data_IF_540266040262
#
_entry.id   IF_540266040262
#
_cell.length_a   1.000
_cell.length_b   1.000
_cell.length_c   1.000
_cell.angle_alpha   90.00
_cell.angle_beta   90.00
_cell.angle_gamma   90.00
#
_symmetry.space_group_name_H-M   'P 1'
#
loop_
_entity.id
_entity.type
_entity.pdbx_description
1 polymer ?
#
# COMPACT_ATOMS: atom_id res chain seq x y z
N UNK A 1 -44.13 -17.50 -2.74
CA UNK A 1 -44.10 -17.78 -1.87
C UNK A 1 -43.10 -18.26 -1.31
N UNK A 2 -42.89 -19.76 -1.07
CA UNK A 2 -41.94 -20.79 -0.75
C UNK A 2 -40.44 -21.07 -1.66
N UNK A 3 -40.64 -21.03 -2.89
CA UNK A 3 -39.95 -20.85 -3.60
C UNK A 3 -39.07 -19.73 -4.45
N UNK A 4 -39.99 -19.05 -3.82
CA UNK A 4 -39.11 -17.58 -3.94
C UNK A 4 -38.24 -17.12 -3.28
N UNK A 5 -38.35 -17.37 -1.73
CA UNK A 5 -37.72 -17.44 -0.76
C UNK A 5 -36.32 -18.34 -0.88
N UNK A 6 -36.86 -19.59 -1.63
CA UNK A 6 -35.57 -20.23 -1.41
C UNK A 6 -34.53 -19.81 -3.00
N UNK A 7 -35.32 -19.47 -4.14
CA UNK A 7 -34.44 -18.53 -4.83
C UNK A 7 -33.60 -17.36 -4.42
N UNK A 8 -34.06 -16.59 -3.56
CA UNK A 8 -33.37 -15.10 -2.73
C UNK A 8 -32.20 -15.74 -1.96
N UNK A 9 -32.59 -16.71 -0.82
CA UNK A 9 -31.35 -17.41 -0.16
C UNK A 9 -30.76 -18.04 -0.90
N UNK A 10 -30.60 -18.95 -1.99
CA UNK A 10 -29.48 -19.11 -3.07
C UNK A 10 -28.85 -17.89 -3.83
N UNK A 11 -29.42 -16.60 -4.25
CA UNK A 11 -28.41 -16.03 -4.66
C UNK A 11 -27.71 -15.21 -3.67
N UNK A 12 -28.23 -14.84 -2.48
CA UNK A 12 -27.38 -14.69 -1.08
C UNK A 12 -26.53 -15.21 -0.79
N UNK A 13 -26.53 -16.33 -0.93
CA UNK A 13 -25.80 -17.33 -0.59
C UNK A 13 -24.60 -17.55 -1.59
N UNK A 14 -24.93 -17.51 -2.63
CA UNK A 14 -24.02 -17.03 -3.90
C UNK A 14 -22.93 -15.46 -3.49
N UNK A 15 -23.66 -14.89 -3.44
CA UNK A 15 -22.95 -13.21 -3.55
C UNK A 15 -22.11 -13.32 -2.36
N UNK A 16 -22.54 -14.12 -1.02
CA UNK A 16 -21.73 -13.81 -0.15
C UNK A 16 -20.42 -15.04 -0.24
N UNK A 17 -20.77 -16.00 -0.88
CA UNK A 17 -19.46 -16.91 -1.28
C UNK A 17 -18.79 -16.12 -2.16
N UNK A 18 -18.95 -15.54 -2.89
CA UNK A 18 -18.45 -14.75 -3.94
C UNK A 18 -17.02 -13.29 -3.23
N UNK A 19 -18.01 -12.75 -2.45
CA UNK A 19 -17.61 -12.09 -1.28
C UNK A 19 -16.63 -12.30 -0.41
N UNK A 20 -16.65 -13.61 0.28
CA UNK A 20 -15.69 -14.64 1.15
C UNK A 20 -14.75 -14.99 0.11
N UNK A 21 -14.78 -15.29 -1.34
CA UNK A 21 -13.95 -15.72 -1.88
C UNK A 21 -12.46 -14.08 -2.50
N UNK A 22 -13.54 -13.05 -2.67
CA UNK A 22 -12.88 -12.29 -3.05
C UNK A 22 -11.46 -11.48 -1.86
N UNK A 23 -12.35 -11.56 -0.55
CA UNK A 23 -11.72 -11.37 0.84
C UNK A 23 -10.31 -12.10 1.22
N UNK A 24 -10.77 -13.97 0.70
CA UNK A 24 -9.86 -14.50 1.03
C UNK A 24 -8.66 -14.34 -0.28
N UNK A 25 -8.79 -13.96 -1.40
CA UNK A 25 -7.33 -13.61 -2.46
C UNK A 25 -7.28 -12.43 -2.10
N UNK A 26 -7.40 -11.35 -1.48
CA UNK A 26 -6.95 -9.90 -0.70
C UNK A 26 -6.10 -10.22 0.63
N UNK A 27 -6.36 -11.62 1.53
CA UNK A 27 -5.83 -11.62 2.27
C UNK A 27 -4.37 -12.68 2.17
N UNK A 28 -4.60 -13.05 1.05
CA UNK A 28 -3.24 -13.99 0.75
C UNK A 28 -2.33 -12.90 -0.22
N UNK A 29 -3.40 -12.29 -1.33
CA UNK A 29 -1.94 -10.96 -1.43
C UNK A 29 -1.80 -10.26 -0.48
N UNK A 30 -2.22 -9.79 0.34
CA UNK A 30 -1.36 -8.20 1.23
C UNK A 30 -0.66 -9.73 2.04
N UNK A 31 -0.60 -10.94 2.66
CA UNK A 31 0.68 -11.82 3.21
C UNK A 31 1.58 -11.42 2.13
N UNK A 32 1.53 -12.11 0.94
CA UNK A 32 2.68 -11.51 0.09
C UNK A 32 3.64 -10.35 -0.20
N UNK A 33 2.79 -9.39 -0.11
CA UNK A 33 2.76 -7.88 -0.34
C UNK A 33 3.93 -7.46 0.72
N UNK A 34 3.31 -8.05 2.43
CA UNK A 34 3.70 -7.63 3.86
C UNK A 34 5.29 -8.54 3.85
N UNK A 35 5.44 -9.74 2.94
CA UNK A 35 6.61 -10.56 3.33
C UNK A 35 7.83 -10.05 2.37
N UNK A 36 7.21 -9.35 0.98
CA UNK A 36 7.87 -8.65 0.05
C UNK A 36 8.24 -7.74 0.77
N UNK A 37 7.95 -6.96 1.36
CA UNK A 37 8.05 -5.45 1.65
C UNK A 37 9.04 -5.30 2.72
N UNK A 38 8.77 -6.73 4.31
CA UNK A 38 9.78 -7.03 5.16
C UNK A 38 11.08 -7.12 4.31
N UNK A 39 11.33 -7.69 3.26
CA UNK A 39 12.01 -8.17 2.77
C UNK A 39 13.37 -7.09 2.80
N UNK A 40 12.55 -6.14 1.44
CA UNK A 40 12.93 -4.67 1.15
C UNK A 40 13.28 -3.95 2.50
N UNK A 41 12.43 -3.78 3.09
CA UNK A 41 13.09 -2.54 4.70
C UNK A 41 14.20 -3.35 5.35
N UNK A 42 14.18 -4.39 5.40
CA UNK A 42 15.23 -5.44 5.64
C UNK A 42 17.32 -5.27 5.16
N UNK A 43 16.65 -5.47 3.91
CA UNK A 43 18.13 -5.27 2.69
C UNK A 43 18.53 -3.95 2.62
N UNK A 44 17.34 -2.74 2.72
CA UNK A 44 17.63 -1.37 1.87
C UNK A 44 18.79 -0.65 2.48
N UNK A 45 18.82 -0.39 3.94
CA UNK A 45 20.32 -0.24 4.54
C UNK A 45 21.43 -0.80 4.17
N UNK A 46 21.33 -2.10 3.92
CA UNK A 46 22.84 -2.83 3.70
C UNK A 46 23.37 -2.66 2.33
N UNK A 47 22.46 -2.11 1.35
CA UNK A 47 22.83 -1.99 -0.24
C UNK A 47 23.71 -0.77 -0.05
N UNK A 48 24.81 -0.72 -0.72
CA UNK A 48 25.68 0.61 -1.23
C UNK A 48 25.44 1.00 -2.20
N UNK A 49 24.28 0.51 -3.06
CA UNK A 49 24.61 0.66 -4.67
C UNK A 49 23.85 1.91 -4.50
N UNK A 50 23.49 3.45 -5.62
CA UNK A 50 22.39 3.77 -5.49
C UNK A 50 21.10 3.51 -6.22
N UNK A 51 21.76 2.87 -7.25
CA UNK A 51 20.78 2.47 -8.47
C UNK A 51 20.22 1.13 -7.62
N UNK A 52 20.57 0.42 -7.30
CA UNK A 52 19.78 -0.64 -6.52
C UNK A 52 18.74 -0.43 -5.36
N UNK A 53 19.32 0.40 -4.23
CA UNK A 53 18.64 1.47 -3.74
C UNK A 53 16.87 2.28 -4.00
N UNK A 54 17.31 2.48 -4.83
CA UNK A 54 16.86 3.35 -5.73
C UNK A 54 15.49 2.23 -6.60
N UNK A 55 15.60 1.17 -6.99
CA UNK A 55 14.85 0.22 -7.38
C UNK A 55 14.15 -0.73 -6.43
N UNK A 56 14.68 -0.60 -5.35
CA UNK A 56 14.16 -1.30 -4.11
C UNK A 56 13.27 -0.51 -4.00
N UNK A 57 12.92 0.78 -3.65
CA UNK A 57 12.18 1.46 -3.44
C UNK A 57 10.61 1.87 -4.13
N UNK A 58 11.40 1.62 -5.12
CA UNK A 58 10.06 1.81 -6.25
C UNK A 58 9.27 0.60 -6.30
N UNK A 59 9.57 -0.79 -5.65
CA UNK A 59 9.15 -1.62 -5.65
C UNK A 59 7.85 -1.50 -4.36
N UNK A 60 8.74 -0.74 -2.96
CA UNK A 60 7.35 -0.63 -1.84
C UNK A 60 6.31 0.77 -2.74
N UNK A 61 7.13 2.01 -3.22
CA UNK A 61 6.65 3.51 -3.09
C UNK A 61 6.17 3.09 -4.51
N UNK A 62 4.71 4.03 -4.63
CA UNK A 62 3.83 3.79 -5.93
C UNK A 62 4.45 5.46 -6.24
N UNK A 63 4.52 6.58 -5.30
CA UNK A 63 4.54 7.74 -5.33
C UNK A 63 5.16 8.63 -3.77
N UNK A 64 5.62 9.40 -3.93
CA UNK A 64 5.72 10.32 -3.10
C UNK A 64 5.54 12.03 -3.94
N UNK A 65 4.44 13.09 -2.57
CA UNK A 65 4.48 14.26 -3.14
C UNK A 65 5.61 14.96 -2.17
N UNK A 66 6.37 15.68 -2.23
CA UNK A 66 7.03 16.85 -1.77
C UNK A 66 5.95 17.88 -1.69
N UNK A 67 6.20 18.91 -0.41
CA UNK A 67 5.81 20.09 -0.69
C UNK A 67 6.46 20.97 0.67
N UNK A 68 6.93 21.78 -0.39
CA UNK A 68 7.79 23.08 0.93
C UNK A 68 6.98 24.57 0.50
N UNK A 69 6.01 25.17 0.97
CA UNK A 69 5.06 26.28 0.61
C UNK A 69 5.91 27.54 0.88
N UNK A 70 6.59 27.09 2.25
CA UNK A 70 7.86 28.43 2.47
C UNK A 70 9.01 27.92 2.43
N UNK A 71 9.70 28.95 1.77
CA UNK A 71 10.93 29.15 1.58
C UNK A 71 11.89 29.26 2.91
N UNK A 72 12.78 28.55 3.22
CA UNK A 72 13.71 28.72 4.14
C UNK A 72 14.67 29.78 4.14
N UNK A 73 14.68 30.55 5.26
CA UNK A 73 16.32 31.55 5.08
C UNK A 73 17.10 30.98 6.71
N UNK A 74 18.47 31.80 6.50
CA UNK A 74 19.54 31.06 6.86
C UNK A 74 19.24 31.87 8.27
N UNK A 75 18.43 33.05 8.44
CA UNK A 75 17.98 34.04 9.89
C UNK A 75 16.93 33.81 10.18
N UNK A 76 15.71 33.40 9.67
CA UNK A 76 14.71 32.89 9.92
C UNK A 76 13.82 31.66 10.36
N UNK A 77 14.79 30.59 10.44
CA UNK A 77 14.32 29.11 10.23
C UNK A 77 13.51 28.48 9.36
N UNK A 78 13.06 27.65 9.21
CA UNK A 78 12.31 27.26 8.49
C UNK A 78 12.78 25.56 7.11
N UNK A 79 14.06 25.98 7.38
CA UNK A 79 14.66 24.44 5.97
C UNK A 79 13.65 23.75 6.33
N UNK A 80 13.60 22.74 7.58
CA UNK A 80 12.96 21.90 7.75
C UNK A 80 10.86 21.88 7.87
N UNK A 81 10.52 23.22 7.18
CA UNK A 81 9.02 23.19 6.84
C UNK A 81 8.91 22.71 5.62
N UNK A 82 8.80 21.22 5.58
CA UNK A 82 8.51 20.61 4.25
C UNK A 82 7.55 19.59 4.43
N UNK A 83 6.70 18.90 4.27
CA UNK A 83 6.35 18.37 3.79
C UNK A 83 6.25 17.19 3.00
N UNK A 84 6.40 15.43 3.63
CA UNK A 84 6.37 14.45 2.07
C UNK A 84 5.34 13.49 2.60
N UNK A 85 4.52 13.16 1.63
CA UNK A 85 3.54 12.19 1.47
C UNK A 85 3.72 11.14 1.04
N UNK A 86 4.15 10.58 1.38
CA UNK A 86 4.66 8.86 0.90
C UNK A 86 3.21 8.07 0.57
N UNK A 87 2.69 7.26 -0.45
CA UNK A 87 1.69 6.67 -1.42
C UNK A 87 2.59 4.91 -1.72
N UNK A 88 2.27 4.33 -0.03
CA UNK A 88 2.90 3.04 -0.09
C UNK A 88 1.84 1.88 -1.70
N UNK A 89 2.85 1.16 -2.26
CA UNK A 89 2.16 0.53 -3.40
C UNK A 89 1.41 -1.11 -2.34
N UNK A 90 0.23 -0.66 -2.42
CA UNK A 90 -0.74 -2.08 -2.01
C UNK A 90 -1.19 -3.31 -3.00
#
# INVERSE_FOLDING_TARGET
>A
ALNEKIALARREAKELSEKIRKLEKLTADKQTVIARWEHVLEEYPNVDSPVVKNTMLKEIIERVEYSKPYKGNRKSGGMDKFTLKIFPRL
#
